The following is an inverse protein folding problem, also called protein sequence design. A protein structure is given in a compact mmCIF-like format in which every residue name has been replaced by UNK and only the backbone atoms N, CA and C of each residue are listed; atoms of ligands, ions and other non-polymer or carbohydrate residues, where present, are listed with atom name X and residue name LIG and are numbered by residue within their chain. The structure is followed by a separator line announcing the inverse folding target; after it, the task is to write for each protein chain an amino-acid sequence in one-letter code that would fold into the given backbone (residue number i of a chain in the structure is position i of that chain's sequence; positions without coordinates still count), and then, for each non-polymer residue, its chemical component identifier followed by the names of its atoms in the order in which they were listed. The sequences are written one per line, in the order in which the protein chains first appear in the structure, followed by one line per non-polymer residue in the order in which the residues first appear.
data_IF_768617209992
#
_entry.id   IF_768617209992
#
_cell.length_a   1.000
_cell.length_b   1.000
_cell.length_c   1.000
_cell.angle_alpha   90.00
_cell.angle_beta   90.00
_cell.angle_gamma   90.00
#
_symmetry.space_group_name_H-M   'P 1'
#
loop_
_entity.id
_entity.type
_entity.pdbx_description
1 polymer ?
#
# COMPACT_ATOMS: atom_id res chain seq x y z
N UNK A 1 51.53 -36.78 -44.07
CA UNK A 1 50.38 -36.04 -43.03
C UNK A 1 50.45 -34.63 -43.42
N UNK A 2 50.10 -33.73 -44.26
CA UNK A 2 48.38 -34.39 -44.77
C UNK A 2 47.57 -32.89 -44.42
N UNK A 3 46.89 -32.06 -44.91
CA UNK A 3 46.19 -31.02 -45.95
C UNK A 3 46.35 -29.86 -46.51
N UNK A 4 46.27 -29.84 -47.47
CA UNK A 4 45.12 -30.14 -48.13
C UNK A 4 44.22 -28.39 -48.79
N UNK A 5 44.22 -28.20 -49.92
CA UNK A 5 43.57 -27.06 -50.44
C UNK A 5 42.42 -26.28 -50.39
N UNK A 6 42.29 -24.90 -50.44
CA UNK A 6 41.14 -24.32 -50.48
C UNK A 6 40.28 -24.52 -50.88
N UNK A 7 38.74 -24.52 -51.33
CA UNK A 7 37.40 -24.80 -51.98
C UNK A 7 37.02 -23.85 -52.25
N UNK A 8 36.42 -23.21 -53.12
CA UNK A 8 35.71 -22.73 -53.71
C UNK A 8 34.32 -22.51 -53.76
N UNK A 9 32.98 -21.41 -53.10
CA UNK A 9 32.12 -21.79 -52.30
C UNK A 9 31.15 -21.46 -53.62
N UNK A 10 30.43 -22.21 -54.57
CA UNK A 10 29.61 -22.18 -55.55
C UNK A 10 28.34 -22.10 -55.00
N UNK A 11 27.46 -21.04 -55.34
CA UNK A 11 25.90 -20.65 -55.24
C UNK A 11 24.92 -21.43 -55.54
N UNK A 12 23.93 -21.98 -55.03
CA UNK A 12 22.99 -23.36 -55.47
C UNK A 12 21.62 -22.10 -54.73
N UNK A 13 21.29 -21.68 -56.22
CA UNK A 13 19.99 -20.91 -56.38
C UNK A 13 19.34 -22.64 -56.01
N UNK A 14 18.04 -22.59 -54.93
CA UNK A 14 17.53 -23.13 -54.73
C UNK A 14 15.95 -22.59 -55.08
N UNK A 15 15.09 -23.06 -56.71
CA UNK A 15 14.08 -22.98 -56.53
C UNK A 15 12.79 -23.56 -56.11
N UNK A 16 12.73 -22.77 -54.25
CA UNK A 16 11.32 -23.47 -53.84
C UNK A 16 9.90 -23.36 -54.91
N UNK A 17 10.05 -24.66 -55.16
CA UNK A 17 8.65 -25.29 -55.14
C UNK A 17 7.43 -25.63 -53.96
N UNK A 18 6.60 -24.59 -54.05
CA UNK A 18 5.67 -25.10 -52.79
C UNK A 18 4.32 -25.70 -53.45
N UNK A 19 3.99 -27.07 -52.59
CA UNK A 19 2.96 -27.99 -53.61
C UNK A 19 1.14 -26.74 -53.29
N UNK A 20 1.05 -27.27 -54.46
CA UNK A 20 -0.07 -26.37 -54.76
C UNK A 20 -1.39 -26.33 -53.92
N UNK A 21 -1.46 -27.10 -52.76
CA UNK A 21 -2.32 -27.97 -51.85
C UNK A 21 -2.40 -27.17 -50.81
N UNK A 22 -0.70 -26.52 -50.35
CA UNK A 22 -0.71 -25.72 -49.01
C UNK A 22 -1.08 -23.86 -49.10
N UNK A 23 -0.70 -23.88 -50.67
CA UNK A 23 -1.19 -22.53 -51.30
C UNK A 23 -2.05 -22.30 -50.60
N UNK A 24 -3.21 -22.84 -50.77
CA UNK A 24 -4.55 -22.47 -50.57
C UNK A 24 -4.85 -22.41 -49.58
N UNK A 25 -4.41 -23.28 -48.33
CA UNK A 25 -4.48 -22.74 -47.17
C UNK A 25 -4.14 -21.53 -46.35
N UNK A 26 -2.95 -20.88 -46.84
CA UNK A 26 -1.91 -19.91 -46.58
C UNK A 26 -2.95 -18.64 -47.26
N UNK A 27 -3.44 -19.16 -47.93
CA UNK A 27 -4.05 -17.80 -48.83
C UNK A 27 -5.81 -17.60 -48.11
N UNK A 28 -6.07 -18.50 -47.86
CA UNK A 28 -7.23 -18.52 -46.70
C UNK A 28 -6.70 -18.04 -45.16
N UNK A 29 -6.31 -18.41 -44.53
CA UNK A 29 -5.17 -17.75 -43.52
C UNK A 29 -5.07 -16.18 -43.63
N UNK A 30 -4.91 -16.26 -44.61
CA UNK A 30 -4.48 -14.44 -45.06
C UNK A 30 -5.94 -13.52 -45.07
N UNK A 31 -6.45 -14.26 -46.18
CA UNK A 31 -7.55 -13.12 -46.20
C UNK A 31 -8.78 -13.60 -45.38
N UNK A 32 -9.13 -14.57 -44.70
CA UNK A 32 -10.18 -14.62 -43.71
C UNK A 32 -10.02 -13.39 -42.43
N UNK A 33 -8.78 -12.94 -41.81
CA UNK A 33 -8.67 -11.67 -41.15
C UNK A 33 -8.59 -10.54 -41.48
N UNK A 34 -8.25 -10.57 -43.01
CA UNK A 34 -8.75 -9.31 -43.87
C UNK A 34 -10.26 -8.95 -43.64
N UNK A 35 -10.93 -9.82 -44.43
CA UNK A 35 -12.31 -9.70 -44.46
C UNK A 35 -13.16 -9.77 -43.09
N UNK A 36 -12.36 -10.29 -42.39
CA UNK A 36 -13.12 -9.81 -40.72
C UNK A 36 -13.05 -8.83 -40.26
N UNK A 37 -11.60 -7.88 -40.28
CA UNK A 37 -11.18 -6.40 -40.01
C UNK A 37 -11.92 -5.81 -41.13
N UNK A 38 -12.26 -6.09 -42.33
CA UNK A 38 -12.93 -5.11 -43.42
C UNK A 38 -14.53 -4.96 -42.97
N UNK A 39 -14.96 -6.02 -42.31
CA UNK A 39 -16.52 -6.08 -42.00
C UNK A 39 -16.56 -5.44 -40.67
N UNK A 40 -15.79 -5.39 -39.65
CA UNK A 40 -15.63 -4.45 -38.47
C UNK A 40 -15.46 -3.26 -38.57
N UNK A 41 -14.67 -2.33 -39.92
CA UNK A 41 -14.23 -1.02 -39.56
C UNK A 41 -15.66 -0.62 -40.57
N UNK A 42 -16.44 -1.27 -41.66
CA UNK A 42 -17.57 -0.90 -42.54
C UNK A 42 -18.67 -1.35 -41.67
N UNK A 43 -18.80 -2.16 -41.11
CA UNK A 43 -20.71 -2.24 -39.86
C UNK A 43 -19.74 -2.42 -38.67
N UNK A 44 -20.14 -0.99 -38.12
CA UNK A 44 -20.05 -1.06 -36.95
C UNK A 44 -21.40 -1.45 -36.24
N UNK A 45 -21.00 -2.55 -35.75
CA UNK A 45 -22.71 -3.08 -34.15
C UNK A 45 -23.02 -2.53 -33.71
N UNK A 46 -24.25 -2.42 -34.04
CA UNK A 46 -24.72 -0.71 -33.13
C UNK A 46 -25.14 -1.68 -31.98
N UNK A 47 -24.56 -0.23 -30.88
CA UNK A 47 -24.24 -1.00 -29.25
C UNK A 47 -25.76 -0.55 -29.04
N UNK A 48 -26.27 -1.59 -28.37
CA UNK A 48 -27.57 -1.65 -28.05
C UNK A 48 -28.44 -0.90 -27.10
N UNK A 49 -29.41 0.50 -27.33
CA UNK A 49 -30.09 0.97 -26.43
C UNK A 49 -30.47 0.56 -25.08
N UNK A 50 -30.29 1.68 -24.20
CA UNK A 50 -30.50 1.31 -22.92
C UNK A 50 -32.22 1.19 -22.97
N UNK A 51 -32.93 0.46 -21.82
CA UNK A 51 -34.48 0.65 -21.69
C UNK A 51 -34.80 1.56 -21.15
N UNK A 52 -36.08 2.02 -21.73
CA UNK A 52 -36.79 3.31 -21.27
C UNK A 52 -36.96 2.94 -20.13
N UNK A 53 -36.97 3.78 -19.19
CA UNK A 53 -37.50 3.80 -17.44
C UNK A 53 -38.35 4.97 -17.60
N UNK A 54 -39.62 5.18 -17.68
CA UNK A 54 -40.93 6.11 -17.39
C UNK A 54 -39.95 7.35 -16.42
N UNK A 55 -40.44 8.59 -16.61
CA UNK A 55 -39.88 9.20 -15.82
C UNK A 55 -41.36 9.66 -15.33
N UNK A 56 -41.37 10.21 -13.74
CA UNK A 56 -42.59 11.24 -13.49
C UNK A 56 -41.71 12.71 -12.72
N UNK A 57 -42.72 13.30 -13.72
CA UNK A 57 -42.47 14.99 -13.44
C UNK A 57 -41.54 15.80 -12.78
N UNK A 58 -40.64 16.96 -13.43
CA UNK A 58 -40.08 17.53 -12.72
C UNK A 58 -40.46 18.84 -11.76
N UNK A 59 -39.76 19.12 -10.98
CA UNK A 59 -39.98 20.62 -10.40
C UNK A 59 -38.75 20.83 -10.80
N UNK A 60 -38.87 22.15 -11.04
CA UNK A 60 -37.91 22.86 -11.25
C UNK A 60 -36.79 23.59 -9.96
N UNK A 61 -35.53 23.37 -10.17
CA UNK A 61 -34.48 23.90 -9.36
C UNK A 61 -33.29 24.62 -10.18
N UNK A 62 -33.02 25.61 -10.39
CA UNK A 62 -32.20 26.27 -11.03
C UNK A 62 -30.48 25.67 -11.23
N UNK A 63 -29.92 26.24 -12.28
CA UNK A 63 -28.28 25.39 -12.52
C UNK A 63 -27.25 26.12 -11.55
N UNK A 64 -26.78 25.17 -10.47
CA UNK A 64 -25.25 25.99 -10.57
C UNK A 64 -24.26 25.13 -10.87
N UNK A 65 -23.69 26.39 -11.65
CA UNK A 65 -22.71 25.68 -12.57
C UNK A 65 -21.35 25.59 -11.94
N UNK A 66 -21.15 24.10 -11.40
CA UNK A 66 -19.95 23.60 -11.31
C UNK A 66 -19.29 22.89 -12.55
N UNK A 67 -18.46 23.28 -12.74
CA UNK A 67 -17.18 22.86 -13.97
C UNK A 67 -16.76 21.94 -13.45
N UNK A 68 -16.23 20.79 -13.47
CA UNK A 68 -15.16 19.86 -12.80
C UNK A 68 -14.18 19.76 -13.61
N UNK A 69 -13.41 20.34 -12.52
CA UNK A 69 -11.60 21.29 -13.29
C UNK A 69 -11.31 19.62 -13.09
N UNK A 70 -10.12 19.72 -13.85
CA UNK A 70 -9.04 17.99 -13.70
C UNK A 70 -8.28 18.26 -12.84
N UNK A 71 -8.63 16.98 -11.78
CA UNK A 71 -7.63 16.74 -10.83
C UNK A 71 -6.61 17.25 -10.36
N UNK A 72 -5.76 17.64 -11.70
CA UNK A 72 -4.37 18.23 -11.50
C UNK A 72 -4.19 19.26 -11.23
N UNK A 73 -5.51 20.64 -11.45
CA UNK A 73 -5.19 21.89 -11.78
C UNK A 73 -5.30 22.67 -10.37
N UNK A 74 -5.79 21.66 -9.77
CA UNK A 74 -6.39 22.15 -8.10
C UNK A 74 -5.24 22.64 -7.13
N UNK A 75 -3.96 21.98 -7.46
CA UNK A 75 -2.36 22.07 -6.14
C UNK A 75 -2.31 23.28 -5.88
N UNK A 76 -2.50 24.64 -7.58
CA UNK A 76 -2.18 26.11 -7.03
C UNK A 76 -3.67 26.82 -6.47
N UNK A 77 -4.78 26.06 -6.18
CA UNK A 77 -5.94 26.30 -5.19
C UNK A 77 -6.12 25.93 -3.95
N UNK A 78 -5.87 25.17 -4.01
CA UNK A 78 -5.09 24.63 -2.25
C UNK A 78 -5.58 26.00 -1.31
N UNK A 79 -6.31 26.15 -0.26
CA UNK A 79 -5.95 27.03 0.99
C UNK A 79 -4.45 26.62 1.45
N UNK A 80 -3.54 27.66 1.83
CA UNK A 80 -2.31 27.47 2.15
C UNK A 80 -2.53 26.61 3.49
N UNK A 81 -1.37 25.59 4.20
CA UNK A 81 -1.34 25.49 5.40
C UNK A 81 -2.08 25.91 6.45
N UNK A 82 -2.68 25.30 7.53
CA UNK A 82 -3.46 26.43 8.67
C UNK A 82 -2.48 26.98 9.24
N UNK A 83 -2.50 28.07 9.64
CA UNK A 83 -1.89 28.60 10.55
C UNK A 83 -1.81 28.25 11.99
N UNK A 84 -0.56 27.93 12.41
CA UNK A 84 -0.23 27.40 14.11
C UNK A 84 -1.14 28.20 15.02
N UNK A 85 -1.97 27.43 15.93
CA UNK A 85 -2.77 28.31 17.26
C UNK A 85 -1.69 29.20 18.10
N UNK A 86 -2.11 30.61 17.67
CA UNK A 86 -1.68 31.59 18.74
C UNK A 86 -1.81 31.33 19.54
N UNK A 87 -1.19 31.07 21.16
CA UNK A 87 -1.50 31.33 22.64
C UNK A 87 -1.78 32.43 23.14
N UNK A 88 -3.32 32.23 22.77
CA UNK A 88 -4.50 33.00 23.79
C UNK A 88 -4.98 32.55 25.46
N UNK A 89 -4.28 32.86 26.18
CA UNK A 89 -4.57 32.33 27.45
C UNK A 89 -5.86 33.33 27.57
N UNK A 90 -7.47 32.69 28.31
CA UNK A 90 -8.30 33.38 28.78
C UNK A 90 -8.60 32.26 29.80
N UNK A 91 -8.19 32.90 31.25
CA UNK A 91 -8.92 32.85 32.66
C UNK A 91 -10.01 32.68 32.72
N UNK A 92 -10.59 31.59 32.91
CA UNK A 92 -12.40 31.34 33.32
C UNK A 92 -12.39 30.29 34.50
N UNK A 93 -12.21 30.51 36.00
CA UNK A 93 -13.01 30.99 36.88
C UNK A 93 -13.87 29.75 37.57
N UNK A 94 -12.97 30.26 39.10
CA UNK A 94 -13.31 28.81 40.28
C UNK A 94 -14.51 28.61 40.49
N UNK A 95 -15.02 27.27 40.66
CA UNK A 95 -16.02 27.38 41.70
C UNK A 95 -15.56 25.69 42.03
N UNK A 96 -15.90 25.57 43.36
CA UNK A 96 -15.27 24.95 44.92
C UNK A 96 -15.81 23.84 44.63
N UNK A 97 -15.51 22.31 45.07
CA UNK A 97 -16.21 21.65 45.99
C UNK A 97 -16.54 19.94 45.33
N UNK A 98 -15.35 19.02 45.98
CA UNK A 98 -15.10 17.57 45.98
C UNK A 98 -14.25 17.02 45.96
N UNK A 99 -13.69 16.75 47.15
CA UNK A 99 -12.31 16.15 47.36
C UNK A 99 -12.82 14.77 47.16
N UNK A 100 -11.67 13.77 45.69
CA UNK A 100 -12.07 12.54 45.40
C UNK A 100 -10.22 12.15 45.18
N UNK A 101 -9.40 12.68 46.45
CA UNK A 101 -8.05 11.77 46.24
C UNK A 101 -8.06 10.59 45.27
N UNK A 102 -8.30 10.75 44.03
CA UNK A 102 -7.57 9.21 43.48
C UNK A 102 -6.27 9.26 42.98
N UNK A 103 -5.53 8.91 43.72
CA UNK A 103 -3.96 8.91 43.23
C UNK A 103 -3.96 7.72 42.16
N UNK A 104 -4.48 8.33 40.83
CA UNK A 104 -3.97 7.77 39.84
C UNK A 104 -2.48 7.46 39.25
N UNK A 105 -1.96 6.27 39.45
CA UNK A 105 -1.04 6.10 38.82
C UNK A 105 -1.90 5.81 37.33
N UNK A 106 -1.21 6.19 36.09
CA UNK A 106 -1.60 6.76 35.35
C UNK A 106 -1.26 5.37 34.44
N UNK A 107 -2.26 4.27 34.39
CA UNK A 107 -1.80 2.57 33.62
C UNK A 107 -0.88 2.97 32.89
N UNK A 108 -0.08 2.24 32.25
CA UNK A 108 1.17 2.19 31.61
C UNK A 108 0.44 1.47 30.03
N UNK A 109 0.51 2.85 29.00
CA UNK A 109 0.24 2.88 27.78
C UNK A 109 0.29 1.34 27.35
N UNK A 110 -1.11 0.71 26.66
CA UNK A 110 -1.50 -0.81 26.35
C UNK A 110 -0.13 -1.42 25.24
N UNK A 111 0.44 -2.19 25.22
CA UNK A 111 0.74 -3.11 24.62
C UNK A 111 -0.33 -4.32 23.24
N UNK A 112 -0.29 -3.45 22.32
CA UNK A 112 -0.95 -3.75 21.28
C UNK A 112 -0.70 -5.10 20.61
N UNK A 113 1.04 -5.11 20.47
CA UNK A 113 1.44 -5.99 20.21
C UNK A 113 1.13 -7.66 20.11
N UNK A 114 1.04 -7.85 21.58
CA UNK A 114 0.68 -9.12 21.85
C UNK A 114 -0.81 -9.51 22.38
N UNK A 115 -1.15 -10.89 21.91
CA UNK A 115 -2.98 -11.08 21.50
C UNK A 115 -3.18 -11.90 20.84
N UNK A 116 -4.27 -12.32 20.95
CA UNK A 116 -5.38 -13.14 19.84
C UNK A 116 -5.78 -12.86 19.10
N UNK A 117 -6.27 -13.22 17.64
CA UNK A 117 -7.25 -13.34 16.87
C UNK A 117 -8.29 -13.98 17.38
N UNK A 118 -10.12 -13.40 17.63
CA UNK A 118 -10.93 -14.38 17.99
C UNK A 118 -11.90 -13.99 17.16
N UNK A 119 -12.96 -14.31 17.29
CA UNK A 119 -13.99 -14.20 16.21
C UNK A 119 -14.99 -13.25 16.62
N UNK A 120 -15.15 -12.34 15.53
CA UNK A 120 -16.21 -11.48 15.67
C UNK A 120 -17.21 -11.31 14.50
N UNK A 121 -18.78 -11.70 14.94
CA UNK A 121 -19.88 -11.58 14.57
C UNK A 121 -20.42 -10.03 13.73
N UNK A 122 -19.41 -8.81 14.07
CA UNK A 122 -19.70 -7.56 13.70
C UNK A 122 -19.16 -7.49 12.04
N UNK A 123 -20.49 -6.82 11.34
CA UNK A 123 -19.96 -6.66 10.10
C UNK A 123 -18.83 -5.55 9.45
N UNK A 124 -17.81 -5.58 8.49
CA UNK A 124 -16.45 -5.07 8.47
C UNK A 124 -17.66 -3.16 7.84
N UNK A 125 -16.82 -2.18 8.32
CA UNK A 125 -17.33 -0.45 7.99
C UNK A 125 -17.58 -0.45 6.66
N UNK A 126 -17.00 -1.13 5.85
CA UNK A 126 -17.31 -1.21 4.28
C UNK A 126 -17.26 -2.40 3.90
N UNK A 127 -17.74 -1.98 2.12
CA UNK A 127 -17.52 -3.32 1.35
C UNK A 127 -17.07 -2.91 0.16
N UNK A 128 -17.00 -3.47 -0.99
CA UNK A 128 -15.96 -3.63 -2.35
C UNK A 128 -16.97 -2.80 -2.96
N UNK A 129 -17.61 -1.89 -2.77
CA UNK A 129 -18.57 -1.41 -3.28
C UNK A 129 -18.92 0.45 -2.59
N UNK A 130 -19.00 0.37 -1.53
CA UNK A 130 -19.13 1.68 -0.67
C UNK A 130 -17.44 2.35 -0.61
N UNK A 131 -16.84 1.91 -1.44
CA UNK A 131 -15.50 2.52 -1.15
C UNK A 131 -14.67 2.64 -2.31
N UNK A 132 -14.74 3.73 -2.86
CA UNK A 132 -13.70 4.15 -3.88
C UNK A 132 -12.01 4.30 -4.15
N UNK A 133 -11.80 3.85 -2.87
CA UNK A 133 -10.33 4.10 -3.31
C UNK A 133 -9.43 2.73 -2.77
N UNK A 134 -10.38 1.57 -2.88
CA UNK A 134 -9.75 0.38 -2.78
C UNK A 134 -9.11 0.23 -3.89
N UNK A 135 -7.63 -0.17 -4.11
CA UNK A 135 -7.27 -0.71 -5.06
C UNK A 135 -7.75 -1.59 -5.53
N UNK A 136 -7.90 -1.89 -6.84
CA UNK A 136 -8.46 -3.45 -7.75
C UNK A 136 -8.03 -4.28 -7.39
N UNK A 137 -6.58 -4.78 -7.16
CA UNK A 137 -6.50 -6.09 -6.69
C UNK A 137 -6.44 -6.76 -4.91
N UNK A 138 -6.96 -5.17 -4.46
CA UNK A 138 -7.56 -5.90 -3.15
C UNK A 138 -9.03 -6.03 -2.70
N UNK A 139 -9.44 -5.40 -3.92
CA UNK A 139 -10.96 -5.80 -3.72
C UNK A 139 -11.01 -7.06 -4.06
N UNK A 140 -11.10 -8.09 -2.85
CA UNK A 140 -11.52 -9.20 -3.03
C UNK A 140 -12.70 -9.69 -3.67
N UNK A 141 -13.49 -9.12 -2.84
CA UNK A 141 -15.03 -9.70 -2.84
C UNK A 141 -15.68 -9.04 -4.18
N UNK A 142 -15.05 -7.89 -4.72
CA UNK A 142 -15.80 -7.63 -6.08
C UNK A 142 -14.93 -8.85 -7.10
N UNK A 143 -14.10 -9.59 -6.68
CA UNK A 143 -13.30 -10.55 -7.75
C UNK A 143 -13.93 -11.76 -7.63
N UNK A 144 -15.07 -11.80 -6.44
CA UNK A 144 -15.59 -13.20 -6.78
C UNK A 144 -15.09 -13.89 -5.75
N UNK A 145 -14.27 -13.33 -4.61
CA UNK A 145 -13.89 -14.47 -3.75
C UNK A 145 -14.68 -15.16 -3.09
N UNK A 146 -15.29 -16.61 -2.86
CA UNK A 146 -16.30 -17.21 -1.98
C UNK A 146 -16.23 -17.18 -1.01
N UNK A 147 -14.76 -17.04 0.00
CA UNK A 147 -15.29 -17.05 1.23
C UNK A 147 -14.53 -15.79 2.31
N UNK A 148 -16.03 -15.24 3.09
CA UNK A 148 -15.84 -14.29 3.88
C UNK A 148 -15.34 -14.48 5.20
N UNK A 149 -15.41 -15.75 5.64
CA UNK A 149 -14.89 -15.61 6.81
C UNK A 149 -13.64 -15.10 7.63
N UNK A 150 -12.77 -14.47 6.64
CA UNK A 150 -11.38 -13.54 7.01
C UNK A 150 -11.81 -12.40 7.44
N UNK A 151 -13.37 -11.85 7.46
CA UNK A 151 -13.97 -10.35 7.82
C UNK A 151 -14.52 -10.80 9.19
N UNK A 152 -14.62 -12.15 9.58
CA UNK A 152 -14.91 -11.61 11.02
C UNK A 152 -14.24 -12.44 11.98
N UNK A 153 -13.18 -11.44 11.88
CA UNK A 153 -11.90 -12.00 12.82
C UNK A 153 -11.73 -10.25 13.51
N UNK A 154 -11.64 -10.33 15.12
CA UNK A 154 -11.43 -9.26 16.21
C UNK A 154 -9.73 -9.37 16.64
N UNK A 155 -8.81 -8.70 16.90
CA UNK A 155 -7.58 -8.91 17.88
C UNK A 155 -7.63 -8.08 18.75
N UNK A 156 -7.82 -9.09 19.76
CA UNK A 156 -7.23 -9.05 21.45
C UNK A 156 -6.29 -8.92 21.77
N UNK A 157 -6.15 -7.68 22.81
CA UNK A 157 -4.62 -7.61 23.24
C UNK A 157 -5.01 -8.50 24.37
N UNK A 158 -3.43 -9.14 24.97
CA UNK A 158 -4.10 -9.93 26.43
C UNK A 158 -4.08 -8.58 27.88
N UNK A 159 -3.81 -7.66 27.38
CA UNK A 159 -3.43 -7.08 28.71
C UNK A 159 -4.64 -5.66 28.91
N UNK A 160 -5.42 -5.82 27.68
CA UNK A 160 -6.22 -4.37 27.46
C UNK A 160 -7.43 -4.61 26.40
N UNK A 161 -8.20 -3.94 26.19
CA UNK A 161 -9.20 -4.06 25.29
C UNK A 161 -8.69 -2.84 24.00
N UNK A 162 -8.84 -3.52 22.71
CA UNK A 162 -8.82 -2.65 21.49
C UNK A 162 -9.78 -2.33 20.88
N UNK A 163 -10.82 -0.89 21.11
CA UNK A 163 -11.66 -0.57 20.71
C UNK A 163 -12.03 -0.87 19.53
N UNK A 164 -13.17 -1.28 18.63
CA UNK A 164 -13.20 -0.95 17.33
C UNK A 164 -13.07 0.03 16.60
N UNK A 165 -12.95 0.45 15.57
CA UNK A 165 -12.39 1.71 14.58
C UNK A 165 -13.91 2.31 14.57
N UNK A 166 -13.26 3.61 15.60
CA UNK A 166 -14.41 5.00 15.57
C UNK A 166 -14.08 5.89 14.21
N UNK A 167 -15.04 6.18 13.13
CA UNK A 167 -14.17 7.08 11.97
C UNK A 167 -14.76 8.25 12.39
N UNK A 168 -15.88 8.15 13.63
CA UNK A 168 -15.98 9.68 14.29
C UNK A 168 -14.71 10.48 15.09
N UNK A 169 -14.63 9.14 16.28
CA UNK A 169 -13.25 9.46 16.56
C UNK A 169 -11.83 10.38 15.66
N UNK A 170 -12.03 9.33 14.79
CA UNK A 170 -10.62 9.50 13.88
C UNK A 170 -10.75 11.18 13.14
N UNK A 171 -12.01 11.02 12.76
CA UNK A 171 -12.30 12.22 11.91
C UNK A 171 -12.24 13.46 12.65
N UNK A 172 -12.29 13.58 14.13
CA UNK A 172 -12.28 14.41 15.52
C UNK A 172 -10.70 14.50 15.19
N UNK A 173 -10.23 13.49 15.65
CA UNK A 173 -8.48 13.62 15.81
C UNK A 173 -8.06 14.66 14.39
N UNK A 174 -8.39 14.52 13.04
CA UNK A 174 -7.98 14.73 12.03
C UNK A 174 -8.15 16.01 11.56
N UNK A 175 -9.07 16.38 12.20
CA UNK A 175 -9.74 17.59 12.44
C UNK A 175 -8.82 18.99 12.24
N UNK A 176 -8.52 19.65 11.27
CA UNK A 176 -7.69 21.07 11.00
C UNK A 176 -5.95 20.45 11.10
N UNK A 177 -5.65 18.95 10.42
CA UNK A 177 -4.70 18.17 10.21
C UNK A 177 -4.43 17.57 8.73
N UNK A 178 -3.09 17.52 8.49
CA UNK A 178 -2.90 16.48 7.79
C UNK A 178 -1.88 14.90 7.58
N UNK A 179 -2.66 14.44 7.90
CA UNK A 179 -2.00 12.56 8.01
C UNK A 179 -1.41 12.67 6.61
N UNK A 180 -0.21 11.73 6.66
CA UNK A 180 0.38 11.08 5.53
C UNK A 180 0.76 9.47 5.76
N UNK A 181 0.31 8.58 5.17
CA UNK A 181 0.98 7.34 4.58
C UNK A 181 2.47 7.71 3.70
N UNK A 182 3.64 6.93 4.32
CA UNK A 182 4.59 7.09 3.32
C UNK A 182 5.51 6.13 3.55
N UNK A 183 5.36 5.30 2.15
CA UNK A 183 6.15 3.93 2.33
C UNK A 183 6.26 3.09 0.86
N UNK A 184 6.00 1.77 1.36
CA UNK A 184 6.12 0.82 0.26
C UNK A 184 4.44 0.32 0.19
N UNK A 185 4.13 -0.45 -0.52
CA UNK A 185 2.62 -0.75 -0.59
C UNK A 185 1.31 -1.12 -0.03
N UNK A 186 2.59 -1.93 1.13
CA UNK A 186 1.41 -2.02 2.57
C UNK A 186 1.28 -0.74 2.86
N UNK A 187 2.49 -0.01 2.87
CA UNK A 187 1.69 2.04 3.84
C UNK A 187 0.23 2.38 2.32
N UNK A 188 0.67 2.02 1.13
CA UNK A 188 -0.62 2.80 0.42
C UNK A 188 -1.99 1.63 0.71
N UNK A 189 -1.87 0.62 1.12
CA UNK A 189 -2.21 -0.52 1.90
C UNK A 189 -3.42 -0.34 2.87
N UNK A 190 -2.38 0.35 4.13
CA UNK A 190 -3.57 1.05 5.24
C UNK A 190 -3.84 1.99 4.90
N UNK A 191 -3.22 3.18 4.30
CA UNK A 191 -3.91 4.71 3.96
C UNK A 191 -5.07 4.30 3.22
N UNK A 192 -4.84 3.61 1.99
CA UNK A 192 -6.89 3.09 1.10
C UNK A 192 -7.87 2.58 2.28
N UNK A 193 -7.25 1.64 3.27
CA UNK A 193 -8.19 0.85 4.67
C UNK A 193 -8.41 1.81 5.37
N UNK A 194 -7.76 3.03 5.73
CA UNK A 194 -8.12 4.56 6.85
C UNK A 194 -9.22 4.89 5.44
N UNK A 195 -8.62 5.37 4.46
CA UNK A 195 -9.86 6.42 3.15
C UNK A 195 -11.12 5.25 4.12
N UNK A 196 -11.17 4.01 3.72
CA UNK A 196 -12.62 3.31 3.14
C UNK A 196 -13.05 3.41 4.63
N UNK A 197 -12.24 3.48 6.16
CA UNK A 197 -13.47 3.44 7.22
C UNK A 197 -14.04 4.49 7.75
N UNK A 198 -12.90 5.89 7.15
CA UNK A 198 -13.81 7.03 7.20
C UNK A 198 -14.66 7.70 6.23
N UNK A 199 -14.51 6.94 5.21
CA UNK A 199 -15.60 7.26 4.14
C UNK A 199 -17.08 6.95 4.20
N UNK A 200 -16.75 5.77 5.02
CA UNK A 200 -18.13 4.96 5.88
C UNK A 200 -19.35 6.31 6.61
N UNK A 201 -18.57 7.10 7.49
CA UNK A 201 -19.02 8.81 7.55
C UNK A 201 -18.83 10.00 6.83
N UNK A 202 -17.71 10.14 6.31
CA UNK A 202 -17.80 11.29 5.40
C UNK A 202 -16.79 11.06 4.43
N UNK A 203 -17.41 11.54 3.42
CA UNK A 203 -16.19 11.27 2.21
C UNK A 203 -15.31 12.07 1.58
N UNK A 204 -14.03 11.40 1.32
CA UNK A 204 -13.51 12.08 0.81
C UNK A 204 -13.23 12.55 -0.36
N UNK A 205 -12.86 13.78 -0.83
CA UNK A 205 -12.30 14.60 -2.05
C UNK A 205 -10.94 14.03 -2.81
N UNK A 206 -10.75 13.50 -3.64
CA UNK A 206 -9.47 13.17 -4.05
C UNK A 206 -9.17 14.47 -4.94
N UNK A 207 -8.03 15.19 -4.56
CA UNK A 207 -7.42 16.58 -4.61
C UNK A 207 -6.42 16.82 -5.89
N UNK A 208 -5.82 15.88 -5.23
CA UNK A 208 -4.51 15.48 -6.52
C UNK A 208 -4.07 13.94 -6.32
N UNK A 209 -3.67 13.83 -7.91
CA UNK A 209 -2.72 12.84 -8.24
C UNK A 209 -1.61 12.79 -8.84
N UNK A 210 -0.56 12.23 -8.68
CA UNK A 210 0.73 12.39 -9.30
C UNK A 210 1.19 10.87 -9.68
N UNK A 211 2.08 10.67 -10.67
CA UNK A 211 3.48 9.50 -10.95
C UNK A 211 2.33 8.73 -11.69
N UNK A 212 3.18 7.60 -12.48
CA UNK A 212 3.01 6.51 -12.95
C UNK A 212 1.97 5.85 -11.76
N UNK A 213 0.66 4.89 -12.03
CA UNK A 213 -0.01 4.27 -10.95
C UNK A 213 -0.78 4.88 -9.93
N UNK A 214 -0.55 6.61 -10.04
CA UNK A 214 -0.92 7.34 -9.36
C UNK A 214 -0.38 7.20 -7.66
N UNK A 215 0.85 7.08 -7.91
CA UNK A 215 2.24 7.27 -6.78
C UNK A 215 1.94 7.72 -5.56
N UNK A 216 1.59 9.29 -6.00
CA UNK A 216 1.15 10.56 -5.13
C UNK A 216 -0.40 10.36 -5.04
N UNK A 217 -0.55 10.90 -3.92
CA UNK A 217 -2.14 10.64 -4.20
C UNK A 217 -2.80 11.75 -2.77
N UNK A 218 -3.19 12.83 -2.84
CA UNK A 218 -4.12 13.66 -1.40
C UNK A 218 -5.44 13.53 -1.62
N UNK A 219 -6.06 13.36 -0.09
CA UNK A 219 -7.29 13.42 -0.16
C UNK A 219 -7.78 14.69 1.04
N UNK A 220 -9.17 15.16 0.89
CA UNK A 220 -9.49 16.31 1.89
C UNK A 220 -11.13 16.19 1.99
N UNK A 221 -10.90 15.95 3.19
CA UNK A 221 -12.86 15.46 4.30
C UNK A 221 -12.53 17.51 4.26
N UNK A 222 -13.71 17.86 3.76
CA UNK A 222 -13.57 19.14 3.47
C UNK A 222 -14.79 19.67 5.21
N UNK A 223 -15.64 18.88 5.35
CA UNK A 223 -16.38 19.07 6.57
C UNK A 223 -15.24 19.45 7.60
N UNK A 224 -13.85 18.54 7.55
CA UNK A 224 -13.57 18.07 8.84
C UNK A 224 -12.15 19.58 8.57
N UNK A 225 -11.57 20.05 7.21
CA UNK A 225 -10.61 20.42 6.86
C UNK A 225 -9.44 19.88 7.25
N UNK A 226 -9.94 18.21 7.02
CA UNK A 226 -8.61 17.79 7.43
C UNK A 226 -8.23 16.92 5.84
N UNK A 227 -6.76 16.44 5.99
CA UNK A 227 -5.90 15.91 4.41
C UNK A 227 -5.42 14.80 4.40
N UNK A 228 -5.42 13.79 4.19
CA UNK A 228 -4.75 12.66 3.90
C UNK A 228 -4.35 12.21 2.55
N UNK A 229 -3.00 12.24 3.05
CA UNK A 229 -1.88 11.55 1.60
C UNK A 229 -1.69 10.55 1.64
N UNK A 230 -0.87 10.07 0.42
CA UNK A 230 -0.23 8.85 0.50
C UNK A 230 1.00 8.94 -0.43
N UNK A 231 2.02 8.88 -0.16
CA UNK A 231 4.03 9.29 -0.89
C UNK A 231 4.15 7.71 -1.03
N UNK A 232 4.14 7.35 -2.21
CA UNK A 232 4.60 6.34 -2.88
C UNK A 232 6.36 6.47 -3.11
N UNK A 233 7.25 5.38 -1.31
CA UNK A 233 8.67 5.86 -0.68
C UNK A 233 9.33 4.75 -0.17
N UNK A 234 9.18 3.68 -1.41
CA UNK A 234 9.12 2.19 -0.68
C UNK A 234 10.15 1.45 0.05
N UNK A 235 11.46 2.68 0.05
CA UNK A 235 12.75 2.41 0.81
C UNK A 235 13.06 3.94 1.59
N UNK A 236 11.95 4.60 1.83
CA UNK A 236 12.18 5.95 2.36
C UNK A 236 13.22 6.43 2.33
N UNK A 237 14.15 6.34 1.76
CA UNK A 237 15.41 6.79 1.03
C UNK A 237 15.13 7.18 -0.15
N UNK A 238 16.43 8.02 -1.00
CA UNK A 238 16.79 7.88 -2.53
C UNK A 238 16.56 6.86 -3.24
N UNK A 239 15.74 6.66 -3.98
CA UNK A 239 16.16 5.48 -4.83
C UNK A 239 16.07 5.73 -6.33
N UNK A 240 16.42 5.31 -7.08
CA UNK A 240 16.68 5.02 -8.88
C UNK A 240 15.88 3.41 -9.14
N UNK A 241 14.64 3.56 -8.82
CA UNK A 241 13.79 2.04 -9.01
C UNK A 241 14.41 1.77 -10.70
N UNK A 242 14.43 0.22 -10.06
CA UNK A 242 14.06 -0.78 -11.80
C UNK A 242 15.12 -0.22 -12.77
N UNK A 243 16.44 0.42 -12.28
CA UNK A 243 17.74 0.29 -13.14
C UNK A 243 17.73 -1.09 -13.68
N UNK A 244 18.09 -1.06 -14.70
CA UNK A 244 18.58 -2.39 -15.74
C UNK A 244 19.97 -2.06 -15.96
N UNK A 245 20.87 -2.88 -15.89
CA UNK A 245 22.12 -3.13 -16.05
C UNK A 245 22.39 -5.11 -16.47
N UNK A 246 23.13 -5.17 -17.61
CA UNK A 246 23.20 -6.54 -18.15
C UNK A 246 21.73 -7.59 -17.91
N UNK A 247 20.91 -6.75 -17.97
CA UNK A 247 19.67 -7.27 -18.26
C UNK A 247 18.81 -7.22 -17.09
N UNK A 248 19.47 -7.19 -15.79
CA UNK A 248 18.95 -7.38 -14.52
C UNK A 248 18.32 -6.45 -14.18
N UNK A 249 17.00 -6.23 -13.91
CA UNK A 249 16.58 -4.93 -12.67
C UNK A 249 16.71 -5.16 -11.52
N UNK A 250 16.91 -4.33 -11.06
CA UNK A 250 17.22 -4.15 -9.73
C UNK A 250 16.88 -2.50 -9.16
N UNK A 251 17.34 -2.18 -7.77
CA UNK A 251 16.84 -1.01 -7.22
C UNK A 251 18.66 -0.56 -6.66
N UNK A 252 18.78 1.00 -7.18
CA UNK A 252 19.51 1.60 -6.63
C UNK A 252 19.19 2.41 -5.20
N UNK A 253 20.05 2.26 -4.21
CA UNK A 253 19.32 2.77 -3.15
C UNK A 253 20.25 3.55 -2.18
N UNK A 254 20.03 4.53 -1.95
CA UNK A 254 21.13 5.46 -1.78
C UNK A 254 20.75 6.14 -0.22
N UNK A 255 21.80 5.52 0.82
CA UNK A 255 21.60 5.47 2.39
C UNK A 255 21.65 6.69 2.88
N UNK A 256 22.35 7.56 2.19
CA UNK A 256 22.87 8.91 2.70
C UNK A 256 22.02 10.22 1.89
N UNK A 257 20.81 10.02 1.55
CA UNK A 257 19.68 10.98 0.69
C UNK A 257 18.48 10.49 0.77
N UNK A 258 17.44 11.25 0.70
CA UNK A 258 16.43 10.76 1.65
C UNK A 258 15.12 11.07 0.04
N UNK A 259 14.01 10.64 0.50
CA UNK A 259 12.90 10.89 -0.85
C UNK A 259 12.72 11.96 -0.59
N UNK A 260 12.94 13.37 -1.10
CA UNK A 260 12.39 15.00 -1.22
C UNK A 260 10.54 14.82 -1.87
N UNK A 261 10.74 13.88 -1.75
CA UNK A 261 8.78 13.87 -2.81
C UNK A 261 7.70 14.60 -1.55
N UNK A 262 8.50 13.54 -0.42
CA UNK A 262 7.61 14.01 0.87
C UNK A 262 8.47 14.36 2.12
N UNK A 263 9.67 14.49 2.18
CA UNK A 263 11.00 15.19 3.34
C UNK A 263 11.01 16.76 3.08
N UNK A 264 10.75 17.00 1.77
CA UNK A 264 10.29 18.57 1.70
C UNK A 264 9.19 19.01 2.35
N UNK A 265 7.97 18.22 2.56
CA UNK A 265 6.83 19.15 2.58
C UNK A 265 6.32 18.45 4.42
N UNK A 266 7.61 18.39 5.19
CA UNK A 266 7.34 17.59 6.63
C UNK A 266 6.45 18.79 7.32
N UNK A 267 7.07 20.00 6.84
CA UNK A 267 6.27 21.33 7.73
C UNK A 267 5.04 21.15 7.25
N UNK A 268 4.51 20.88 6.61
CA UNK A 268 2.65 20.55 6.31
C UNK A 268 2.29 19.57 6.93
N UNK A 269 2.86 18.14 7.20
CA UNK A 269 2.60 17.03 7.93
C UNK A 269 2.24 17.31 9.20
N UNK A 270 1.44 17.20 9.83
CA UNK A 270 1.21 17.00 11.45
C UNK A 270 1.41 15.59 11.98
N UNK A 271 0.81 14.29 11.24
CA UNK A 271 1.54 12.61 11.36
C UNK A 271 1.92 11.75 10.27
N UNK A 272 2.70 11.22 10.20
CA UNK A 272 3.39 10.72 9.20
C UNK A 272 3.34 8.92 9.79
N UNK A 273 2.45 8.12 9.05
CA UNK A 273 2.65 6.81 8.78
C UNK A 273 3.81 5.89 8.30
N UNK A 274 5.31 5.51 8.65
CA UNK A 274 5.42 4.98 7.79
C UNK A 274 5.83 3.46 7.46
N UNK A 275 5.46 2.62 6.48
CA UNK A 275 6.13 1.47 6.04
C UNK A 275 6.71 1.27 5.06
N UNK A 276 7.80 0.68 5.77
CA UNK A 276 8.94 0.29 4.85
C UNK A 276 9.14 -1.18 5.31
N UNK A 277 10.04 -1.97 4.31
CA UNK A 277 10.06 -3.48 3.95
C UNK A 277 10.45 -4.20 3.03
N UNK A 278 9.32 -4.49 2.27
CA UNK A 278 9.17 -5.57 1.15
C UNK A 278 10.42 -5.29 0.25
N UNK A 279 10.41 -3.85 -0.32
CA UNK A 279 11.57 -3.34 -1.13
C UNK A 279 13.27 -3.65 -0.85
N UNK A 280 13.60 -4.11 0.05
CA UNK A 280 14.66 -4.52 0.40
C UNK A 280 14.67 -6.07 0.31
N UNK A 281 13.89 -6.90 -0.20
CA UNK A 281 13.48 -8.48 0.10
C UNK A 281 13.69 -8.34 -1.62
N UNK A 282 13.54 -7.45 -2.76
CA UNK A 282 13.79 -7.82 -4.06
C UNK A 282 15.26 -7.61 -4.09
N UNK A 283 15.74 -7.43 -5.57
CA UNK A 283 17.40 -7.17 -6.16
C UNK A 283 17.74 -5.82 -5.49
N UNK A 284 18.48 -4.94 -5.23
CA UNK A 284 19.24 -3.95 -4.98
C UNK A 284 20.64 -3.71 -4.60
N UNK A 285 21.13 -2.27 -4.87
CA UNK A 285 22.97 -2.36 -4.85
C UNK A 285 22.81 -1.15 -3.80
N UNK A 286 23.11 -1.26 -2.72
CA UNK A 286 22.84 0.17 -1.64
C UNK A 286 24.25 0.39 -2.06
N UNK A 287 23.79 2.14 -1.70
CA UNK A 287 25.25 3.03 -1.55
C UNK A 287 25.52 4.12 -0.76
N UNK A 288 26.36 4.06 -0.32
CA UNK A 288 26.70 5.12 1.08
C UNK A 288 27.66 6.00 0.77
N UNK A 289 27.65 7.56 0.82
CA UNK A 289 28.53 8.43 0.24
C UNK A 289 29.47 8.22 -0.84
N UNK A 290 28.61 7.78 -1.96
CA UNK A 290 29.23 7.68 -3.35
C UNK A 290 29.67 6.26 -3.36
N UNK A 291 29.50 4.98 -2.28
CA UNK A 291 30.31 4.24 -2.45
C UNK A 291 29.00 2.86 -2.49
N UNK A 292 29.40 1.79 -3.09
CA UNK A 292 29.01 0.58 -2.99
C UNK A 292 29.07 -0.05 -2.09
N UNK A 293 28.23 -0.11 -0.79
CA UNK A 293 28.52 -0.90 0.56
C UNK A 293 27.42 -2.52 0.51
N UNK A 294 26.58 -2.61 -0.02
CA UNK A 294 26.11 -3.91 -0.33
C UNK A 294 25.23 -4.13 -1.67
N UNK A 295 24.69 -4.98 -1.68
CA UNK A 295 23.83 -5.56 -2.54
C UNK A 295 23.22 -7.07 -2.34
N UNK A 296 21.95 -7.16 -2.78
CA UNK A 296 20.56 -8.29 -2.35
C UNK A 296 20.53 -8.48 -3.67
N UNK A 297 20.44 -10.25 -3.75
CA UNK A 297 19.66 -10.46 -4.91
C UNK A 297 20.57 -10.51 -6.01
N UNK A 298 21.66 -10.36 -6.06
CA UNK A 298 22.38 -9.39 -7.19
C UNK A 298 23.75 -10.61 -7.30
N UNK A 299 23.83 -11.97 -7.60
CA UNK A 299 24.31 -13.01 -8.51
C UNK A 299 24.54 -12.52 -9.83
N UNK A 300 23.99 -12.14 -10.06
CA UNK A 300 23.66 -11.68 -11.73
C UNK A 300 24.00 -10.35 -12.39
N UNK A 301 24.53 -9.67 -10.88
CA UNK A 301 25.76 -8.35 -11.44
C UNK A 301 26.72 -8.29 -10.96
N UNK A 302 27.56 -9.79 -10.68
CA UNK A 302 28.49 -9.59 -10.63
C UNK A 302 29.50 -8.95 -8.99
N UNK A 303 28.06 -9.05 -8.49
CA UNK A 303 28.45 -8.44 -6.92
C UNK A 303 28.57 -8.94 -6.42
N UNK A 304 29.60 -8.95 -4.90
CA UNK A 304 29.12 -9.90 -3.49
C UNK A 304 27.78 -9.63 -2.67
N UNK A 305 27.24 -10.64 -2.76
CA UNK A 305 26.08 -10.63 -2.19
C UNK A 305 26.14 -10.09 -0.57
N UNK A 306 25.44 -9.22 0.25
CA UNK A 306 25.41 -9.01 1.45
C UNK A 306 23.80 -9.23 2.12
N UNK A 307 23.81 -9.13 3.38
CA UNK A 307 22.37 -9.54 4.02
C UNK A 307 22.41 -8.34 4.00
N UNK A 308 20.10 -7.96 3.09
CA UNK A 308 19.90 -6.46 3.28
C UNK A 308 19.56 -6.04 4.49
N UNK A 309 19.56 -6.56 5.78
CA UNK A 309 19.11 -5.82 7.17
C UNK A 309 19.72 -5.07 7.57
N UNK A 310 21.38 -4.91 6.93
CA UNK A 310 22.52 -3.60 7.94
C UNK A 310 21.49 -2.56 6.96
N UNK A 311 21.37 -2.38 5.53
CA UNK A 311 20.66 -1.63 4.69
C UNK A 311 19.32 -1.18 5.07
N UNK A 312 18.69 -2.07 5.16
CA UNK A 312 17.19 -1.88 5.89
C UNK A 312 17.59 -0.61 7.56
N UNK A 313 18.47 -1.21 8.19
CA UNK A 313 18.45 -1.13 9.62
C UNK A 313 18.84 0.67 9.22
N UNK A 314 19.99 0.90 8.50
CA UNK A 314 20.42 1.85 8.16
C UNK A 314 19.21 3.49 7.69
N UNK A 315 18.58 2.50 6.66
CA UNK A 315 17.33 3.11 5.95
C UNK A 315 16.47 3.67 7.15
N UNK A 316 16.12 2.92 7.84
CA UNK A 316 15.18 3.02 8.85
C UNK A 316 15.81 4.42 10.05
N UNK A 317 16.96 4.03 10.38
CA UNK A 317 17.71 4.86 11.46
C UNK A 317 17.88 6.52 11.29
N UNK A 318 18.53 6.48 9.48
CA UNK A 318 18.91 7.59 9.36
C UNK A 318 17.43 8.59 8.64
N UNK A 319 16.28 7.57 8.44
CA UNK A 319 14.95 8.56 8.24
C UNK A 319 14.99 9.05 9.27
N UNK A 320 14.49 8.51 10.66
CA UNK A 320 13.97 8.84 11.52
C UNK A 320 14.73 10.01 12.27
N UNK A 321 16.27 10.20 11.96
CA UNK A 321 17.06 11.09 12.07
C UNK A 321 17.19 12.17 11.31
N UNK A 322 16.76 11.91 10.12
CA UNK A 322 16.40 13.23 8.91
C UNK A 322 15.19 13.86 9.71
N UNK A 323 14.07 13.34 9.86
CA UNK A 323 12.78 13.49 10.52
C UNK A 323 13.02 14.60 11.48
N UNK A 324 13.73 14.16 12.44
CA UNK A 324 13.93 15.09 13.82
C UNK A 324 14.72 16.31 13.67
N UNK A 325 15.58 15.98 12.93
CA UNK A 325 16.22 17.21 12.07
C UNK A 325 15.93 18.33 11.56
N UNK A 326 15.08 17.78 10.55
CA UNK A 326 14.01 18.57 9.98
C UNK A 326 12.84 19.01 10.44
N UNK A 327 12.72 18.76 11.84
CA UNK A 327 11.29 18.58 12.31
C UNK A 327 11.53 19.98 12.66
N UNK A 328 10.65 21.04 12.74
CA UNK A 328 10.23 22.39 13.48
C UNK A 328 9.96 22.53 14.98
N UNK A 329 9.33 23.27 15.74
CA UNK A 329 8.92 23.38 16.84
C UNK A 329 7.61 22.75 17.21
N UNK A 330 6.93 22.23 15.87
CA UNK A 330 5.76 22.11 16.29
C UNK A 330 5.38 20.62 16.89
N UNK A 331 4.35 20.42 17.79
CA UNK A 331 4.18 19.11 18.19
C UNK A 331 3.82 18.06 17.18
N UNK A 332 4.15 16.98 16.92
CA UNK A 332 3.86 16.19 15.68
C UNK A 332 4.27 14.61 16.12
N UNK A 333 3.29 13.42 15.36
CA UNK A 333 3.43 11.90 15.34
C UNK A 333 3.82 11.45 14.49
N UNK A 334 4.91 10.98 14.57
CA UNK A 334 6.01 9.81 13.09
C UNK A 334 5.61 8.25 14.14
N UNK A 335 4.54 7.69 13.37
CA UNK A 335 4.49 6.39 13.46
C UNK A 335 4.92 5.30 12.56
N UNK A 336 5.93 4.77 12.85
CA UNK A 336 6.78 3.93 12.24
C UNK A 336 5.85 2.12 12.39
N UNK A 337 5.08 1.84 11.15
CA UNK A 337 4.51 0.43 11.10
C UNK A 337 5.72 -0.56 10.95
N UNK A 338 5.51 -1.74 11.85
CA UNK A 338 6.21 -2.93 11.75
C UNK A 338 6.26 -3.94 10.54
N UNK A 339 7.02 -4.59 9.78
CA UNK A 339 7.11 -5.41 8.99
C UNK A 339 5.74 -6.39 9.16
N UNK A 340 5.09 -5.99 8.13
CA UNK A 340 3.78 -7.52 7.96
C UNK A 340 4.34 -8.54 7.11
N UNK A 341 4.09 -9.52 7.37
CA UNK A 341 5.13 -10.71 6.43
C UNK A 341 3.98 -10.99 5.65
N UNK A 342 4.61 -11.75 4.70
CA UNK A 342 3.75 -12.41 3.41
C UNK A 342 3.63 -13.66 3.49
N UNK A 343 2.81 -14.55 3.42
CA UNK A 343 2.67 -15.95 3.54
C UNK A 343 2.04 -16.95 2.27
N UNK A 344 3.48 -16.88 1.39
CA UNK A 344 3.39 -17.72 0.46
C UNK A 344 3.92 -19.10 1.04
N UNK A 345 3.02 -20.10 0.29
CA UNK A 345 3.15 -21.74 0.22
C UNK A 345 3.03 -21.99 -1.01
N UNK A 346 4.23 -22.25 -1.15
CA UNK A 346 4.69 -22.53 -2.74
C UNK A 346 5.04 -21.50 -3.86
N UNK A 347 5.27 -21.72 -4.85
CA UNK A 347 5.22 -20.87 -6.33
C UNK A 347 4.79 -19.70 -6.26
N UNK A 348 4.42 -18.48 -6.21
CA UNK A 348 3.55 -17.31 -6.05
C UNK A 348 2.64 -17.38 -7.20
N UNK A 349 3.14 -18.27 -8.36
CA UNK A 349 2.00 -18.23 -10.01
C UNK A 349 1.83 -19.25 -10.44
N UNK A 350 1.22 -20.16 -8.81
CA UNK A 350 0.40 -21.32 -8.64
C UNK A 350 -0.52 -21.37 -8.34
N UNK A 351 -1.97 -21.99 -8.47
CA UNK A 351 -2.66 -22.25 -7.79
C UNK A 351 -2.63 -22.41 -6.17
N UNK A 352 -2.74 -22.08 -5.02
CA UNK A 352 -2.73 -22.81 -3.82
C UNK A 352 -1.55 -21.72 -3.19
N UNK A 353 -1.16 -21.16 -3.44
CA UNK A 353 0.17 -19.77 -3.05
C UNK A 353 0.28 -19.85 -2.15
N UNK A 354 -1.51 -19.61 -1.30
CA UNK A 354 -1.77 -18.96 0.00
C UNK A 354 -2.91 -19.34 0.55
N UNK A 355 -3.27 -20.80 0.68
CA UNK A 355 -4.73 -21.37 0.20
C UNK A 355 -5.28 -21.13 1.43
N UNK A 356 -4.70 -20.54 2.81
CA UNK A 356 -5.36 -20.98 4.12
C UNK A 356 -6.60 -19.91 4.32
N UNK A 357 -7.94 -20.48 4.85
CA UNK A 357 -9.39 -19.54 5.07
C UNK A 357 -9.60 -19.37 6.33
N UNK A 358 -8.77 -19.28 7.21
CA UNK A 358 -8.25 -18.92 8.81
C UNK A 358 -7.25 -18.94 9.78
N UNK A 359 -7.29 -18.00 10.44
CA UNK A 359 -6.24 -17.23 11.49
C UNK A 359 -5.19 -18.35 11.87
N UNK A 360 -4.19 -18.69 11.98
CA UNK A 360 -3.27 -19.05 12.56
C UNK A 360 -3.54 -19.31 14.24
N UNK A 361 -3.34 -20.16 15.28
CA UNK A 361 -3.73 -20.07 16.62
C UNK A 361 -1.85 -19.65 16.92
N UNK A 362 -2.37 -19.69 18.12
CA UNK A 362 -0.71 -18.50 18.41
C UNK A 362 0.18 -19.87 18.67
N UNK A 363 -0.05 -20.97 18.76
CA UNK A 363 0.66 -21.51 19.08
C UNK A 363 0.96 -22.75 17.66
N UNK A 364 0.29 -22.08 16.66
CA UNK A 364 0.58 -22.56 15.11
C UNK A 364 1.99 -21.98 14.17
N UNK A 365 1.88 -20.90 14.57
CA UNK A 365 2.67 -19.59 13.57
C UNK A 365 4.05 -18.93 14.34
N UNK A 366 5.14 -19.46 14.95
CA UNK A 366 6.28 -18.43 15.50
C UNK A 366 6.75 -17.37 14.57
N UNK A 367 7.35 -16.62 14.84
CA UNK A 367 7.82 -15.22 13.96
C UNK A 367 9.32 -16.09 13.31
N UNK A 368 9.46 -15.61 12.17
CA UNK A 368 11.04 -16.63 11.50
C UNK A 368 11.96 -15.31 11.94
N UNK A 369 13.12 -15.54 11.18
CA UNK A 369 14.10 -14.85 11.70
C UNK A 369 13.96 -13.31 10.87
N UNK A 370 13.21 -13.54 9.59
CA UNK A 370 13.00 -11.81 8.65
C UNK A 370 11.94 -11.48 9.93
N UNK A 371 11.11 -11.70 9.63
CA UNK A 371 10.37 -10.95 10.98
C UNK A 371 10.93 -10.72 12.29
N UNK A 372 11.75 -11.53 12.93
CA UNK A 372 12.11 -10.77 14.03
C UNK A 372 12.95 -9.75 14.24
N UNK A 373 14.17 -9.82 12.77
CA UNK A 373 14.98 -8.84 12.70
C UNK A 373 14.07 -7.13 12.03
N UNK A 374 13.26 -7.64 11.20
CA UNK A 374 12.76 -6.30 10.73
C UNK A 374 11.76 -5.46 11.93
N UNK A 375 11.41 -6.55 12.53
CA UNK A 375 10.53 -5.99 14.08
C UNK A 375 11.51 -5.10 14.48
N UNK A 376 12.37 -6.00 15.03
CA UNK A 376 13.11 -5.36 16.08
C UNK A 376 13.94 -4.01 15.43
N UNK A 377 14.34 -4.23 14.37
CA UNK A 377 15.21 -2.92 13.63
C UNK A 377 14.12 -1.66 14.15
N UNK A 378 13.15 -2.07 13.65
CA UNK A 378 11.85 -0.38 13.62
C UNK A 378 11.65 -0.35 15.23
N UNK A 379 11.65 -1.12 16.68
CA UNK A 379 11.38 -1.01 17.66
C UNK A 379 12.62 0.00 17.98
N UNK A 380 13.87 -0.58 17.85
CA UNK A 380 15.27 -0.02 18.66
C UNK A 380 15.30 1.19 17.66
N UNK A 381 14.69 1.30 16.59
CA UNK A 381 15.41 2.89 15.91
C UNK A 381 13.96 3.72 16.25
N UNK A 382 12.48 3.62 16.55
CA UNK A 382 11.45 4.52 17.51
C UNK A 382 12.42 4.27 18.99
N UNK A 383 12.38 3.53 19.66
CA UNK A 383 12.94 4.14 21.16
C UNK A 383 14.56 4.81 21.00
N UNK A 384 15.29 4.70 19.82
CA UNK A 384 16.52 5.47 20.21
C UNK A 384 15.62 7.17 20.12
N UNK A 385 14.80 7.03 19.41
CA UNK A 385 13.99 8.97 19.67
C UNK A 385 12.89 9.09 20.60
N UNK A 386 12.92 7.71 21.62
CA UNK A 386 12.15 8.21 22.84
C UNK A 386 12.76 9.50 23.86
N UNK A 387 12.00 10.15 23.52
CA UNK A 387 12.12 11.57 24.52
C UNK A 387 12.40 12.84 23.79
N UNK A 388 12.77 12.55 22.38
CA UNK A 388 13.15 13.58 21.29
C UNK A 388 12.46 14.68 21.58
N UNK A 389 12.93 15.54 22.14
CA UNK A 389 11.72 16.91 21.96
C UNK A 389 10.05 16.94 21.47
N UNK A 390 9.57 17.63 20.83
CA UNK A 390 8.39 17.97 20.44
C UNK A 390 7.48 16.58 19.53
N UNK A 391 8.37 15.97 19.08
CA UNK A 391 8.18 15.02 17.90
C UNK A 391 8.29 13.62 18.98
N UNK A 392 6.82 12.95 18.41
CA UNK A 392 6.51 11.94 19.26
C UNK A 392 6.81 10.97 18.42
N UNK A 393 7.90 9.85 18.53
CA UNK A 393 8.17 8.45 17.41
C UNK A 393 7.06 7.21 18.31
N UNK A 394 6.37 6.34 17.82
CA UNK A 394 5.55 5.62 18.48
C UNK A 394 6.08 4.36 17.10
N UNK A 395 5.94 2.74 17.45
CA UNK A 395 5.76 1.83 17.19
C UNK A 395 4.55 1.38 16.55
N UNK A 396 4.21 1.29 15.32
CA UNK A 396 2.99 0.47 15.19
C UNK A 396 3.03 -1.42 14.91
N UNK A 397 3.50 -1.52 16.19
CA UNK A 397 3.79 -3.37 16.11
C UNK A 397 2.62 -3.81 15.77
N UNK A 398 2.58 -4.52 14.32
CA UNK A 398 1.66 -5.28 13.82
C UNK A 398 1.99 -6.27 13.11
N UNK A 399 3.81 -6.76 13.88
CA UNK A 399 4.36 -7.92 13.21
C UNK A 399 3.55 -9.04 13.44
N UNK A 400 3.44 -8.95 14.92
CA UNK A 400 2.67 -10.74 15.38
C UNK A 400 1.41 -10.83 14.62
N UNK A 401 0.93 -10.08 14.95
CA UNK A 401 -0.93 -10.10 14.62
C UNK A 401 -0.78 -10.25 13.15
N UNK A 402 -0.15 -9.34 12.45
CA UNK A 402 -0.41 -9.80 10.94
C UNK A 402 0.48 -11.50 10.22
N UNK A 403 1.65 -11.77 10.87
CA UNK A 403 1.79 -13.66 10.89
C UNK A 403 1.09 -14.07 10.94
N UNK A 404 -0.25 -13.66 11.76
CA UNK A 404 -1.01 -15.02 12.11
C UNK A 404 -2.44 -14.71 11.32
N UNK A 405 -2.48 -13.68 10.65
CA UNK A 405 -3.74 -13.73 9.15
C UNK A 405 -3.10 -14.27 7.94
N UNK A 406 -2.85 -15.20 7.87
CA UNK A 406 -2.79 -15.86 6.06
C UNK A 406 -4.36 -15.98 5.19
N UNK A 407 -5.10 -16.20 6.23
CA UNK A 407 -6.50 -15.86 5.17
C UNK A 407 -6.67 -14.59 4.60
N UNK A 408 -6.13 -13.71 5.11
CA UNK A 408 -6.60 -12.03 4.75
C UNK A 408 -6.36 -11.55 3.62
N UNK A 409 -5.24 -12.49 2.63
CA UNK A 409 -4.91 -12.31 1.82
C UNK A 409 -5.51 -12.02 0.78
N UNK A 410 -5.30 -11.61 -1.12
CA UNK A 410 -6.60 -11.33 -1.77
C UNK A 410 -6.02 -12.43 -2.31
N UNK A 411 -4.39 -13.61 -2.21
CA UNK A 411 -4.13 -14.49 -3.45
C UNK A 411 -5.16 -14.72 -4.52
N UNK A 412 -5.55 -15.66 -5.31
CA UNK A 412 -5.91 -15.48 -6.73
C UNK A 412 -6.67 -14.37 -7.07
N UNK A 413 -7.78 -13.84 -5.78
CA UNK A 413 -8.82 -12.70 -6.50
C UNK A 413 -8.21 -11.42 -6.23
N UNK A 414 -7.01 -11.19 -6.37
CA UNK A 414 -6.43 -9.90 -6.91
C UNK A 414 -7.12 -9.20 -8.48
N UNK A 415 -7.91 -10.76 -9.02
CA UNK A 415 -8.38 -10.32 -10.12
C UNK A 415 -9.85 -11.38 -10.36
N UNK A 416 -10.46 -10.83 -11.36
CA UNK A 416 -11.67 -11.82 -11.32
C UNK A 416 -11.46 -12.93 -12.22
N UNK A 417 -12.34 -14.10 -12.05
CA UNK A 417 -12.32 -15.17 -12.91
C UNK A 417 -10.65 -16.13 -12.73
N UNK A 418 -10.23 -15.99 -11.58
CA UNK A 418 -8.68 -16.26 -11.49
C UNK A 418 -8.16 -17.80 -12.15
N UNK A 419 -9.47 -18.23 -12.22
CA UNK A 419 -8.97 -20.28 -12.45
C UNK A 419 -9.93 -20.17 -14.12
N UNK A 420 -10.02 -19.40 -14.86
CA UNK A 420 -10.16 -19.39 -16.26
C UNK A 420 -9.88 -20.12 -17.08
N UNK A 421 -8.42 -20.07 -17.09
CA UNK A 421 -7.87 -20.72 -17.75
C UNK A 421 -7.35 -22.53 -17.76
N UNK A 422 -7.92 -22.89 -16.64
CA UNK A 422 -8.24 -24.44 -16.14
C UNK A 422 -7.05 -24.78 -15.00
N UNK A 423 -6.79 -26.26 -14.88
CA UNK A 423 -6.31 -26.33 -13.54
C UNK A 423 -4.75 -26.30 -13.77
N UNK A 424 -3.82 -26.02 -14.96
CA UNK A 424 -2.50 -26.11 -15.36
C UNK A 424 -2.42 -24.33 -15.72
N UNK A 425 -3.52 -23.73 -15.69
CA UNK A 425 -3.00 -22.32 -15.94
C UNK A 425 -2.47 -21.69 -14.54
N UNK A 426 -1.49 -20.57 -15.19
CA UNK A 426 -0.83 -19.83 -14.25
C UNK A 426 -1.68 -18.96 -13.53
N UNK A 427 -1.76 -18.98 -12.38
CA UNK A 427 -2.31 -18.44 -11.49
C UNK A 427 -1.46 -17.62 -10.34
N UNK A 428 -1.58 -16.74 -10.69
CA UNK A 428 -0.74 -15.13 -10.23
C UNK A 428 -1.23 -15.06 -8.52
N UNK A 429 -0.67 -14.63 -7.76
CA UNK A 429 -1.25 -14.61 -6.29
C UNK A 429 -0.53 -13.57 -5.67
N UNK A 430 -1.59 -12.80 -4.92
CA UNK A 430 -1.08 -11.80 -4.03
C UNK A 430 -1.14 -12.27 -2.59
N UNK A 431 -0.22 -12.56 -2.15
CA UNK A 431 -0.10 -13.14 -0.84
C UNK A 431 0.65 -11.86 0.21
N UNK A 432 0.60 -10.76 -0.08
CA UNK A 432 1.59 -9.93 0.23
C UNK A 432 0.81 -8.63 1.20
N UNK A 433 -0.34 -8.47 0.22
CA UNK A 433 -0.92 -7.64 0.77
C UNK A 433 -2.62 -7.85 1.16
N UNK A 434 -2.91 -7.09 1.61
CA UNK A 434 -4.60 -7.34 2.33
C UNK A 434 -5.64 -7.00 1.35
N UNK A 435 -6.67 -8.08 1.74
CA UNK A 435 -8.07 -7.94 1.25
C UNK A 435 -8.96 -6.30 1.95
N UNK A 436 -9.37 -5.86 1.15
CA UNK A 436 -10.11 -4.63 2.09
C UNK A 436 -11.80 -4.61 1.90
N UNK A 437 -12.89 -4.75 2.59
CA UNK A 437 -12.37 -4.67 4.25
C UNK A 437 -11.23 -6.38 4.63
N UNK A 438 -10.58 -5.94 5.51
CA UNK A 438 -10.31 -7.11 6.01
C UNK A 438 -9.15 -6.51 7.24
N UNK A 439 -7.87 -8.01 7.47
CA UNK A 439 -6.54 -7.65 8.82
C UNK A 439 -5.95 -6.30 8.60
N UNK A 440 -5.84 -5.10 7.61
CA UNK A 440 -5.55 -4.23 7.45
C UNK A 440 -6.26 -3.44 8.33
N UNK A 441 -7.23 -3.37 8.01
CA UNK A 441 -8.55 -2.94 9.01
C UNK A 441 -7.85 -2.48 10.65
N UNK A 442 -7.50 -3.42 11.18
CA UNK A 442 -7.04 -3.58 12.83
C UNK A 442 -5.82 -2.75 12.82
N UNK A 443 -4.76 -2.63 11.43
CA UNK A 443 -3.44 -1.38 11.78
C UNK A 443 -4.49 -0.08 12.35
N UNK A 444 -5.68 0.22 11.72
CA UNK A 444 -6.31 1.60 11.61
C UNK A 444 -6.88 1.46 13.26
N UNK A 445 -7.18 0.24 14.11
CA UNK A 445 -7.40 0.07 15.12
C UNK A 445 -6.43 0.86 16.21
N UNK A 446 -5.15 0.06 15.61
CA UNK A 446 -4.55 0.34 16.34
C UNK A 446 -3.45 1.48 16.21
N UNK A 447 -3.95 2.84 15.00
CA UNK A 447 -3.51 3.50 15.03
C UNK A 447 -4.12 4.39 15.25
N UNK A 448 -5.66 4.28 15.57
CA UNK A 448 -6.24 4.80 16.79
C UNK A 448 -6.32 5.28 17.63
N UNK A 449 -5.77 4.25 18.67
CA UNK A 449 -4.99 4.25 19.73
C UNK A 449 -4.02 5.16 20.04
N UNK A 450 -2.95 5.05 19.24
CA UNK A 450 -1.78 5.87 19.15
C UNK A 450 -1.98 6.87 18.56
N UNK A 451 -2.58 7.31 17.66
CA UNK A 451 -2.65 8.75 17.26
C UNK A 451 -3.49 9.99 18.55
N UNK A 452 -4.65 9.46 19.40
CA UNK A 452 -5.29 9.39 20.60
C UNK A 452 -4.76 9.25 21.55
N UNK A 453 -3.88 8.83 22.46
CA UNK A 453 -3.04 8.66 23.43
C UNK A 453 -2.11 9.20 22.94
#
# INVERSE_FOLDING_TARGET
MGTNFPQSHHLQTTHLSLPRKQFLSYVLYALLPLALLHYLLFNPLAAPKPPLLAQPQAREAAPSQHRHAPVNALEEQLPPPPPAPGRGGEALGETQGGDVSASGSASPPCDYSDGEWVPDARPPLYDGTSCGTIKDGQNCMAHGRPDTGYLHWRWRPRRCDLPAFSPEAFLRWLRNRHLAFVGDSMARNQGESLLCLLASRSRPDLVYRDGQENRFRRWVFREHNATVSIFWSPLLVRVAEKAEHAGVRHNNVFLDSFDERWMSRLGGIDAAVLSVGHWFLIPGVYHDGGRVVGCHDCADLNRTETAFFGAFKEAVRRTLAEVARRHGADSKLVAVTTFSPAHFEGDWDKAGACPRRHPYREDEKGLGYTEKEMRRTVLEAVAAHAGAGPLRFAALDVTRLANLRPDGHPGPYMRSDPFAGGPDARVQNDCVHWCMPGPIDTFNEILLQTVAG
#
